data_IF_929914016813
#
_entry.id   IF_929914016813
#
_cell.length_a   1.000
_cell.length_b   1.000
_cell.length_c   1.000
_cell.angle_alpha   90.00
_cell.angle_beta   90.00
_cell.angle_gamma   90.00
#
_symmetry.space_group_name_H-M   'P 1'
#
loop_
_entity.id
_entity.type
_entity.pdbx_description
1 polymer ?
#
# COMPACT_ATOMS: atom_id res chain seq x y z
N UNK A 1 -11.68 8.36 -5.86
CA UNK A 1 -11.80 7.78 -7.04
C UNK A 1 -11.76 6.41 -6.77
N UNK A 2 -12.61 5.52 -7.44
CA UNK A 2 -12.88 4.12 -6.67
C UNK A 2 -11.87 3.02 -8.22
N UNK A 3 -11.78 3.79 -9.11
CA UNK A 3 -11.24 3.04 -10.27
C UNK A 3 -9.56 3.30 -10.15
N UNK A 4 -8.79 1.44 -10.11
CA UNK A 4 -7.42 1.40 -10.01
C UNK A 4 -6.85 1.25 -10.75
N UNK A 5 -7.55 1.58 -12.31
CA UNK A 5 -6.75 1.87 -13.90
C UNK A 5 -6.79 3.27 -13.88
N UNK A 6 -5.55 3.35 -15.10
CA UNK A 6 -5.38 5.31 -15.60
C UNK A 6 -5.06 4.72 -17.04
N UNK A 7 -6.63 4.62 -17.86
CA UNK A 7 -6.27 4.54 -19.05
C UNK A 7 -5.70 5.82 -19.94
N UNK A 8 -4.77 5.62 -21.15
CA UNK A 8 -4.19 6.94 -21.73
C UNK A 8 -5.08 8.14 -21.68
N UNK A 9 -6.47 7.68 -22.10
CA UNK A 9 -7.68 8.53 -22.82
C UNK A 9 -8.03 9.60 -21.50
N UNK A 10 -7.20 8.90 -20.30
CA UNK A 10 -8.31 9.40 -18.80
C UNK A 10 -6.90 11.17 -18.38
N UNK A 11 -5.86 11.08 -19.41
CA UNK A 11 -4.69 11.75 -18.65
C UNK A 11 -5.06 13.36 -19.28
N UNK A 12 -4.25 14.22 -18.60
CA UNK A 12 -4.32 15.58 -19.01
C UNK A 12 -3.43 15.76 -20.24
N UNK A 13 -4.47 16.21 -21.37
CA UNK A 13 -4.16 16.29 -22.96
C UNK A 13 -3.45 17.19 -22.91
N UNK A 14 -3.21 18.26 -22.22
CA UNK A 14 -2.33 19.45 -22.98
C UNK A 14 -0.78 19.42 -22.05
N UNK A 15 -0.90 18.23 -20.94
CA UNK A 15 0.62 18.52 -20.42
C UNK A 15 1.22 16.78 -20.49
N UNK A 16 0.43 15.41 -21.17
CA UNK A 16 1.12 14.12 -21.52
C UNK A 16 1.31 14.89 -22.83
N UNK A 17 2.34 14.03 -23.58
CA UNK A 17 2.88 13.66 -25.06
C UNK A 17 3.09 12.34 -24.93
N UNK A 18 2.55 11.70 -25.95
CA UNK A 18 3.33 10.71 -26.38
C UNK A 18 4.14 10.56 -27.93
N UNK A 19 4.98 9.31 -27.75
CA UNK A 19 5.81 8.78 -28.96
C UNK A 19 5.25 7.33 -28.81
N UNK A 20 4.08 7.78 -30.38
CA UNK A 20 4.07 6.27 -31.44
C UNK A 20 4.94 5.51 -31.48
N UNK A 21 4.75 4.61 -32.28
CA UNK A 21 5.69 3.26 -33.20
C UNK A 21 5.88 4.54 -34.23
N UNK A 22 6.70 4.23 -35.63
CA UNK A 22 7.04 5.27 -36.75
C UNK A 22 5.91 4.49 -37.84
N UNK A 23 5.66 3.31 -37.93
CA UNK A 23 4.60 2.96 -38.63
C UNK A 23 3.19 3.57 -38.59
N UNK A 24 2.54 3.32 -37.36
CA UNK A 24 1.52 4.03 -36.91
C UNK A 24 1.13 5.05 -36.70
N UNK A 25 2.47 6.00 -36.37
CA UNK A 25 2.06 7.14 -36.47
C UNK A 25 2.45 7.53 -38.24
N UNK A 26 3.00 7.65 -39.08
CA UNK A 26 2.69 7.73 -40.55
C UNK A 26 1.31 6.98 -40.99
N UNK A 27 0.95 6.15 -40.75
CA UNK A 27 -0.29 5.79 -40.72
C UNK A 27 -1.83 6.81 -40.81
N UNK A 28 -1.74 6.87 -39.15
CA UNK A 28 -2.50 7.96 -39.05
C UNK A 28 -2.76 9.17 -39.32
N UNK A 29 -1.11 10.02 -39.96
CA UNK A 29 -1.16 10.76 -40.51
C UNK A 29 -1.62 11.00 -41.95
N UNK A 30 -0.95 9.83 -42.58
CA UNK A 30 -1.39 9.47 -43.73
C UNK A 30 -2.80 9.79 -44.67
N UNK A 31 -3.35 8.85 -43.57
CA UNK A 31 -5.20 8.83 -43.22
C UNK A 31 -5.91 10.16 -43.24
N UNK A 32 -5.39 10.68 -42.43
CA UNK A 32 -6.18 12.24 -42.26
C UNK A 32 -5.45 13.26 -43.32
N UNK A 33 -4.56 12.97 -44.15
CA UNK A 33 -4.29 13.67 -45.23
C UNK A 33 -4.74 14.04 -46.94
N UNK A 34 -5.87 12.29 -46.67
CA UNK A 34 -6.63 11.77 -47.55
C UNK A 34 -7.85 12.75 -47.56
N UNK A 35 -7.95 12.88 -46.28
CA UNK A 35 -9.14 14.11 -46.02
C UNK A 35 -9.25 15.32 -46.19
N UNK A 36 -7.54 16.14 -46.17
CA UNK A 36 -7.52 17.13 -46.34
C UNK A 36 -6.24 17.42 -47.43
N UNK A 37 -6.40 18.24 -48.28
CA UNK A 37 -5.57 18.60 -49.72
C UNK A 37 -4.08 19.22 -48.72
N UNK A 38 -4.27 20.06 -48.10
CA UNK A 38 -3.18 20.55 -47.26
C UNK A 38 -3.00 20.35 -45.64
N UNK A 39 -1.64 20.57 -45.35
CA UNK A 39 -1.73 20.01 -43.66
C UNK A 39 -2.48 21.47 -43.53
N UNK A 40 -2.24 22.75 -43.77
CA UNK A 40 -3.01 23.70 -42.91
C UNK A 40 -4.10 23.52 -43.26
N UNK A 41 -5.33 23.41 -44.00
CA UNK A 41 -6.21 22.77 -44.05
C UNK A 41 -6.89 21.80 -42.82
N UNK A 42 -6.04 20.55 -42.53
CA UNK A 42 -6.15 19.86 -41.71
C UNK A 42 -6.25 20.92 -40.01
N UNK A 43 -5.11 21.01 -39.90
CA UNK A 43 -4.78 21.87 -39.13
C UNK A 43 -5.99 23.13 -38.07
N UNK A 44 -6.75 23.65 -39.46
CA UNK A 44 -7.88 24.65 -39.25
C UNK A 44 -9.04 23.34 -39.06
N UNK A 45 -9.17 22.30 -39.37
CA UNK A 45 -10.36 21.72 -39.17
C UNK A 45 -10.15 20.92 -38.02
N UNK A 46 -8.80 20.76 -37.31
CA UNK A 46 -8.91 20.31 -35.62
C UNK A 46 -9.06 21.67 -34.75
N UNK A 47 -9.35 23.34 -35.58
CA UNK A 47 -9.11 24.17 -34.59
C UNK A 47 -7.94 24.54 -34.05
N UNK A 48 -6.31 24.29 -34.31
CA UNK A 48 -5.10 24.49 -34.12
C UNK A 48 -4.78 26.05 -34.88
N UNK A 49 -4.41 26.60 -34.15
CA UNK A 49 -3.71 28.17 -34.38
C UNK A 49 -2.71 28.10 -35.44
N UNK A 50 -2.99 28.04 -36.58
CA UNK A 50 -1.77 28.53 -38.00
C UNK A 50 -0.85 29.16 -37.34
N UNK A 51 -0.69 30.35 -36.63
CA UNK A 51 0.39 31.07 -36.44
C UNK A 51 1.36 30.16 -35.79
N UNK A 52 1.14 29.10 -35.31
CA UNK A 52 2.19 28.36 -34.79
C UNK A 52 2.74 27.02 -36.19
N UNK A 53 2.64 27.20 -37.12
CA UNK A 53 2.82 26.40 -38.09
C UNK A 53 3.66 26.68 -39.62
N UNK A 54 4.66 27.67 -39.39
CA UNK A 54 5.38 27.28 -39.69
C UNK A 54 6.60 26.45 -39.70
N UNK A 55 5.78 25.39 -38.58
CA UNK A 55 6.10 23.88 -38.17
C UNK A 55 5.42 22.68 -39.72
N UNK A 56 4.86 23.26 -40.55
CA UNK A 56 3.98 22.27 -41.47
C UNK A 56 5.09 21.14 -41.63
N UNK A 57 6.31 21.24 -41.77
CA UNK A 57 7.42 20.48 -41.81
C UNK A 57 7.82 19.52 -40.74
N UNK A 58 7.18 20.03 -39.38
CA UNK A 58 7.48 18.85 -38.07
C UNK A 58 6.32 17.90 -37.50
N UNK A 59 5.42 17.52 -38.22
CA UNK A 59 4.46 16.35 -38.36
C UNK A 59 4.59 15.90 -39.10
N UNK A 60 5.36 15.86 -40.53
CA UNK A 60 5.82 14.95 -41.43
C UNK A 60 7.49 14.65 -41.06
N UNK A 61 8.11 15.43 -41.01
CA UNK A 61 9.66 15.10 -41.11
C UNK A 61 10.65 14.33 -40.14
N UNK A 62 9.97 14.18 -38.86
CA UNK A 62 10.46 13.67 -37.53
C UNK A 62 9.80 12.41 -37.19
N UNK A 63 11.18 10.89 -37.60
CA UNK A 63 10.34 10.08 -36.81
C UNK A 63 10.67 9.69 -35.17
N UNK A 64 11.15 10.88 -34.95
CA UNK A 64 11.12 10.99 -32.96
C UNK A 64 10.31 11.95 -32.30
N UNK A 65 9.60 12.72 -33.48
CA UNK A 65 8.93 14.12 -32.88
C UNK A 65 7.58 13.52 -31.75
N UNK A 66 7.58 14.00 -30.49
CA UNK A 66 6.07 13.49 -29.63
C UNK A 66 4.95 14.23 -30.32
N UNK A 67 4.00 13.97 -29.69
CA UNK A 67 2.36 14.87 -30.64
C UNK A 67 1.84 14.79 -28.64
N UNK A 68 1.10 15.84 -28.91
CA UNK A 68 0.72 15.99 -27.39
C UNK A 68 -0.93 15.23 -27.35
N UNK A 69 -1.35 14.25 -26.14
CA UNK A 69 -2.06 13.34 -26.09
C UNK A 69 -3.88 14.41 -26.64
N UNK A 70 -3.56 15.96 -26.93
CA UNK A 70 -4.76 16.68 -27.08
C UNK A 70 -4.97 16.40 -29.14
N UNK A 71 -3.67 16.33 -29.31
CA UNK A 71 -3.85 16.21 -31.10
C UNK A 71 -4.21 15.14 -31.62
N UNK A 72 -3.84 13.87 -30.60
CA UNK A 72 -3.86 12.60 -30.92
C UNK A 72 -5.41 12.80 -30.67
N UNK A 73 -5.79 13.01 -30.02
CA UNK A 73 -7.51 12.68 -29.23
C UNK A 73 -8.11 13.71 -30.97
N UNK A 74 -7.84 15.02 -31.23
CA UNK A 74 -8.55 15.59 -32.20
C UNK A 74 -8.15 14.69 -33.60
N UNK A 75 -7.28 14.18 -33.52
CA UNK A 75 -6.78 13.68 -34.85
C UNK A 75 -7.71 12.32 -35.22
N UNK A 76 -8.03 11.53 -34.20
CA UNK A 76 -8.64 10.47 -33.87
C UNK A 76 -10.07 10.50 -34.25
N UNK A 77 -10.78 12.21 -33.49
CA UNK A 77 -11.84 12.20 -33.72
C UNK A 77 -12.27 12.82 -35.12
N UNK A 78 -10.99 13.75 -35.77
CA UNK A 78 -10.99 13.95 -37.49
C UNK A 78 -11.30 12.76 -38.03
N UNK A 79 -11.28 11.55 -37.80
CA UNK A 79 -10.45 10.77 -38.44
C UNK A 79 -12.03 9.77 -38.88
N UNK A 80 -12.70 9.56 -37.59
CA UNK A 80 -13.84 9.17 -37.27
C UNK A 80 -15.30 9.79 -38.25
N UNK A 81 -15.04 11.24 -37.85
CA UNK A 81 -16.15 11.82 -38.38
C UNK A 81 -15.68 11.56 -40.58
N UNK A 82 -14.88 11.32 -40.86
CA UNK A 82 -14.70 11.10 -42.39
C UNK A 82 -14.34 9.57 -42.30
N UNK A 83 -15.31 8.39 -41.63
CA UNK A 83 -14.97 7.42 -41.58
C UNK A 83 -13.94 6.03 -41.73
N UNK A 84 -12.98 7.00 -40.75
CA UNK A 84 -12.31 5.86 -40.32
C UNK A 84 -11.94 5.99 -38.99
N UNK A 85 -12.54 4.38 -38.53
CA UNK A 85 -12.37 4.13 -36.76
C UNK A 85 -11.00 3.41 -36.94
N UNK A 86 -10.13 4.27 -35.94
CA UNK A 86 -8.82 3.57 -35.23
C UNK A 86 -9.40 2.77 -34.51
N UNK A 87 -8.69 1.53 -34.02
CA UNK A 87 -8.78 1.01 -32.51
C UNK A 87 -7.93 1.94 -31.53
N UNK A 88 -8.87 2.42 -30.98
CA UNK A 88 -7.90 3.04 -29.59
C UNK A 88 -6.74 1.83 -28.70
N UNK A 89 -6.80 0.93 -28.89
CA UNK A 89 -6.27 -0.24 -28.16
C UNK A 89 -4.66 -0.37 -28.87
N UNK A 90 -5.10 -0.36 -30.44
CA UNK A 90 -3.79 -0.09 -30.99
C UNK A 90 -3.18 0.73 -30.78
N UNK A 91 -3.77 1.96 -31.14
CA UNK A 91 -3.05 3.29 -30.29
C UNK A 91 -2.10 3.15 -29.06
N UNK A 92 -2.74 2.37 -28.33
CA UNK A 92 -1.82 1.94 -26.39
C UNK A 92 -0.67 1.60 -26.72
N UNK A 93 -1.28 0.34 -27.50
CA UNK A 93 0.00 -0.76 -27.83
C UNK A 93 1.35 -0.48 -28.56
N UNK A 94 0.80 0.43 -29.21
CA UNK A 94 2.23 1.40 -30.50
C UNK A 94 2.75 2.58 -29.52
N UNK A 95 1.93 3.30 -28.44
CA UNK A 95 3.17 3.94 -27.71
C UNK A 95 4.47 3.55 -27.06
N UNK A 96 4.98 4.41 -27.61
CA UNK A 96 6.89 3.99 -27.31
C UNK A 96 7.45 4.66 -26.14
N UNK A 97 6.66 6.03 -25.69
CA UNK A 97 7.15 6.58 -24.56
C UNK A 97 5.81 7.78 -24.69
N UNK A 98 6.24 8.25 -22.92
CA UNK A 98 5.26 9.07 -22.43
C UNK A 98 5.88 10.36 -21.63
N UNK A 99 5.64 11.50 -22.38
CA UNK A 99 6.99 12.19 -21.90
C UNK A 99 6.03 13.89 -21.11
N UNK A 100 6.10 14.62 -20.87
CA UNK A 100 5.73 16.05 -20.69
C UNK A 100 6.11 17.33 -21.74
N UNK A 101 5.56 18.57 -22.00
CA UNK A 101 6.00 19.67 -22.80
C UNK A 101 7.37 19.61 -22.42
N UNK A 102 8.17 19.74 -21.45
CA UNK A 102 9.37 20.56 -21.64
C UNK A 102 11.11 19.53 -21.44
N UNK A 103 10.18 18.38 -21.71
CA UNK A 103 11.18 17.52 -21.77
C UNK A 103 11.99 17.94 -22.97
N UNK A 104 13.61 17.07 -22.85
CA UNK A 104 14.60 17.33 -24.32
C UNK A 104 13.72 17.17 -25.60
N UNK A 105 14.01 17.23 -26.74
CA UNK A 105 13.84 17.19 -27.92
C UNK A 105 14.14 15.45 -27.93
N UNK A 106 15.22 15.31 -27.43
CA UNK A 106 16.04 13.89 -27.88
C UNK A 106 15.16 12.51 -26.13
N UNK A 107 14.80 11.56 -26.82
CA UNK A 107 14.10 10.91 -25.59
C UNK A 107 14.92 10.58 -24.53
N UNK A 108 16.06 11.03 -23.93
CA UNK A 108 16.89 9.69 -23.22
C UNK A 108 16.88 10.58 -21.73
N UNK A 109 16.11 11.71 -21.48
CA UNK A 109 15.86 12.31 -20.38
C UNK A 109 14.64 12.62 -19.90
N UNK A 110 13.80 11.98 -19.00
CA UNK A 110 12.62 12.66 -18.58
C UNK A 110 11.41 12.07 -19.14
N UNK A 111 11.46 10.82 -19.45
CA UNK A 111 10.58 10.13 -19.90
C UNK A 111 10.16 8.77 -19.70
N UNK A 112 8.84 8.11 -19.95
CA UNK A 112 8.39 6.58 -19.48
C UNK A 112 8.59 5.81 -20.96
N UNK A 113 9.10 5.02 -21.37
CA UNK A 113 9.16 3.90 -22.23
C UNK A 113 8.41 2.66 -22.01
N UNK A 114 8.00 2.27 -23.04
CA UNK A 114 7.08 1.28 -23.31
C UNK A 114 6.38 1.22 -22.05
N UNK A 115 5.16 2.27 -21.88
CA UNK A 115 4.32 2.24 -21.02
C UNK A 115 3.87 0.89 -20.94
N UNK A 116 3.40 1.02 -19.53
CA UNK A 116 2.28 -0.26 -19.30
C UNK A 116 1.26 -0.39 -19.66
N UNK A 117 0.14 0.27 -20.10
CA UNK A 117 -0.89 0.91 -20.73
C UNK A 117 -2.40 -0.19 -20.66
N UNK A 118 -3.41 0.10 -19.83
CA UNK A 118 -3.52 0.83 -19.06
C UNK A 118 -2.79 0.54 -17.39
N UNK A 119 -2.39 2.01 -17.00
CA UNK A 119 -1.57 1.59 -15.52
C UNK A 119 -2.74 0.86 -14.67
N UNK A 120 -1.95 -0.23 -14.31
CA UNK A 120 -3.16 -0.60 -13.38
C UNK A 120 -2.28 -0.27 -11.59
N UNK A 121 -3.51 -0.23 -10.99
CA UNK A 121 -2.79 0.03 -9.31
C UNK A 121 -3.61 -1.10 -8.42
N UNK A 122 -4.38 -1.93 -8.99
CA UNK A 122 -5.32 -2.93 -8.36
C UNK A 122 -3.59 -4.09 -8.16
N UNK A 123 -2.56 -3.98 -7.89
CA UNK A 123 -1.61 -5.01 -7.46
C UNK A 123 -0.53 -4.49 -6.32
N UNK A 124 -0.04 -5.71 -5.93
CA UNK A 124 1.59 -5.23 -4.83
C UNK A 124 1.89 -3.76 -5.51
N UNK A 125 2.34 -3.84 -6.58
CA UNK A 125 3.11 -2.64 -6.84
C UNK A 125 2.72 -0.99 -6.82
N UNK A 126 1.07 -1.24 -7.31
CA UNK A 126 0.14 0.01 -7.06
C UNK A 126 0.15 0.04 -6.10
N UNK A 127 -0.04 -0.18 -4.96
CA UNK A 127 -0.48 -0.25 -3.48
C UNK A 127 1.34 0.00 -2.72
N UNK A 128 2.72 -0.17 -3.15
CA UNK A 128 3.60 0.12 -2.91
C UNK A 128 4.10 1.65 -3.56
N UNK A 129 3.56 2.00 -4.92
CA UNK A 129 3.73 3.19 -5.45
C UNK A 129 2.76 4.22 -4.52
N UNK A 130 1.88 3.94 -4.43
CA UNK A 130 1.36 4.81 -3.49
C UNK A 130 1.60 5.35 -2.10
N UNK A 131 1.79 3.60 -0.92
CA UNK A 131 2.34 3.54 0.07
C UNK A 131 3.44 4.53 -0.12
N UNK A 132 4.38 4.73 -0.50
CA UNK A 132 6.14 5.14 -0.59
C UNK A 132 5.27 6.43 -0.76
N UNK A 133 4.89 7.27 -1.80
CA UNK A 133 4.79 8.48 -1.98
C UNK A 133 3.81 9.42 -0.74
N UNK A 134 3.28 8.60 -0.22
CA UNK A 134 2.47 9.42 1.07
C UNK A 134 3.02 9.00 2.20
N UNK A 135 4.35 8.44 2.28
CA UNK A 135 5.31 8.37 3.51
C UNK A 135 6.69 8.72 3.10
N UNK A 136 7.45 8.38 2.37
CA UNK A 136 8.65 8.76 2.84
C UNK A 136 9.22 9.78 1.48
N UNK A 137 8.17 9.61 0.27
CA UNK A 137 7.92 9.93 -0.48
C UNK A 137 6.83 11.26 -1.14
N UNK A 138 6.99 11.92 -2.03
CA UNK A 138 5.73 12.73 -2.22
C UNK A 138 6.15 13.30 -4.13
N UNK A 139 5.39 14.27 -4.34
CA UNK A 139 5.63 14.68 -5.64
C UNK A 139 5.91 16.48 -5.60
N UNK A 140 7.16 16.49 -6.02
CA UNK A 140 7.33 17.96 -5.59
C UNK A 140 7.02 19.22 -6.23
N UNK A 141 7.35 20.37 -6.18
CA UNK A 141 6.27 21.63 -7.17
C UNK A 141 6.59 21.80 -8.49
N UNK A 142 7.26 20.56 -8.93
CA UNK A 142 8.19 20.69 -10.35
C UNK A 142 7.06 19.28 -11.30
N UNK A 143 6.52 18.94 -9.92
CA UNK A 143 5.77 17.32 -10.70
C UNK A 143 6.34 16.05 -10.98
N UNK A 144 7.68 16.18 -10.30
CA UNK A 144 8.64 15.05 -10.06
C UNK A 144 8.31 13.97 -9.02
N UNK A 145 7.68 13.15 -9.04
CA UNK A 145 7.79 12.01 -8.03
C UNK A 145 9.03 11.89 -7.39
N UNK A 146 9.29 11.79 -5.82
CA UNK A 146 10.02 11.37 -5.36
C UNK A 146 9.80 10.12 -4.15
N UNK A 147 10.78 9.42 -4.26
CA UNK A 147 11.08 8.91 -3.20
C UNK A 147 12.53 8.52 -1.98
N UNK A 148 12.73 8.73 -0.59
CA UNK A 148 13.79 8.77 -0.23
C UNK A 148 14.01 7.81 1.09
N UNK A 149 14.78 7.10 0.82
CA UNK A 149 15.10 6.11 1.99
C UNK A 149 16.82 5.54 2.07
N UNK A 150 17.19 5.94 3.11
CA UNK A 150 18.61 5.33 3.61
C UNK A 150 18.74 3.73 3.50
N UNK A 151 17.80 2.91 3.16
CA UNK A 151 17.66 0.83 3.29
C UNK A 151 17.72 0.99 1.79
N UNK A 152 18.80 0.58 1.08
CA UNK A 152 18.57 0.56 -0.56
C UNK A 152 17.64 -0.74 -0.56
N UNK A 153 17.70 -1.43 0.29
CA UNK A 153 16.75 -2.68 -0.67
C UNK A 153 14.88 -1.93 -0.97
N UNK A 154 14.86 -0.86 0.00
CA UNK A 154 13.59 -0.53 -0.09
C UNK A 154 13.49 0.59 -1.05
N UNK A 155 14.49 1.20 -1.60
CA UNK A 155 14.56 2.01 -2.77
C UNK A 155 14.55 1.29 -3.59
N UNK A 156 15.26 -0.37 -4.03
CA UNK A 156 15.29 -0.70 -4.99
C UNK A 156 13.63 -1.58 -4.99
N UNK A 157 13.13 -1.88 -3.99
CA UNK A 157 11.51 -2.45 -3.84
C UNK A 157 10.98 -1.56 -4.73
N UNK A 158 10.93 -0.12 -4.21
CA UNK A 158 10.13 1.20 -4.96
C UNK A 158 10.06 1.32 -6.20
N UNK A 159 11.28 1.79 -6.81
CA UNK A 159 12.24 1.49 -7.95
C UNK A 159 11.40 0.58 -8.63
N UNK A 160 11.51 -0.51 -8.79
CA UNK A 160 10.65 -2.03 -9.34
C UNK A 160 9.26 -1.86 -9.07
N UNK A 161 8.39 -1.35 -8.42
CA UNK A 161 7.49 -0.91 -8.24
C UNK A 161 6.67 -0.12 -9.23
N UNK A 162 7.07 1.22 -9.41
CA UNK A 162 7.40 2.14 -10.41
C UNK A 162 7.49 1.39 -11.93
N UNK A 163 8.76 0.54 -12.01
CA UNK A 163 8.44 0.05 -13.40
C UNK A 163 7.78 -0.79 -13.53
N UNK A 164 7.05 -1.58 -12.72
CA UNK A 164 5.96 -2.42 -13.19
C UNK A 164 4.54 -1.87 -13.36
N UNK A 165 4.20 -1.14 -12.06
CA UNK A 165 3.03 -0.12 -12.79
C UNK A 165 3.15 0.63 -14.15
N UNK A 166 4.36 1.26 -13.89
CA UNK A 166 4.44 2.63 -15.39
C UNK A 166 5.35 2.08 -16.31
N UNK A 167 5.80 1.01 -16.09
CA UNK A 167 7.01 0.87 -18.14
C UNK A 167 8.56 1.17 -17.32
N UNK A 168 9.35 0.85 -18.34
CA UNK A 168 10.84 1.30 -17.98
C UNK A 168 10.70 2.64 -17.94
N UNK A 169 12.40 3.25 -17.22
CA UNK A 169 12.53 5.00 -17.59
C UNK A 169 13.66 4.68 -17.37
N UNK A 170 14.34 5.66 -18.05
CA UNK A 170 15.83 5.99 -18.26
C UNK A 170 15.86 7.32 -17.57
N UNK A 171 16.22 7.55 -16.15
CA UNK A 171 16.59 8.66 -15.76
C UNK A 171 17.75 8.41 -14.83
N UNK A 172 18.60 9.07 -14.55
CA UNK A 172 19.64 9.02 -13.94
C UNK A 172 19.53 9.29 -12.48
N UNK A 173 18.68 10.05 -12.07
CA UNK A 173 18.10 10.23 -10.66
C UNK A 173 17.54 9.07 -10.24
N UNK A 174 17.38 8.22 -10.71
CA UNK A 174 16.68 7.00 -10.48
C UNK A 174 17.36 6.01 -10.05
N UNK A 175 18.49 5.89 -10.15
CA UNK A 175 19.25 5.27 -9.26
C UNK A 175 19.27 5.10 -7.83
N UNK A 176 18.75 3.79 -7.51
CA UNK A 176 18.45 3.52 -5.78
C UNK A 176 19.34 2.97 -5.70
N UNK A 177 20.49 2.81 -5.90
CA UNK A 177 21.97 2.57 -4.89
C UNK A 177 22.72 3.52 -5.14
N UNK A 178 22.89 4.49 -6.17
CA UNK A 178 24.32 6.35 -5.50
C UNK A 178 22.91 7.23 -5.18
N UNK A 179 21.31 6.87 -5.06
CA UNK A 179 21.33 8.37 -4.37
C UNK A 179 20.38 7.66 -3.31
N UNK A 180 20.45 8.40 -2.41
CA UNK A 180 19.38 8.88 -1.36
C UNK A 180 17.99 9.21 -1.98
N UNK A 181 18.07 9.82 -2.15
CA UNK A 181 16.57 10.00 -3.11
C UNK A 181 16.49 10.08 -4.60
N UNK A 182 15.50 9.12 -4.68
CA UNK A 182 15.43 8.40 -6.39
C UNK A 182 13.90 9.73 -6.82
N UNK A 183 14.50 10.12 -7.76
CA UNK A 183 13.16 10.97 -8.63
C UNK A 183 12.61 10.45 -9.50
N UNK A 184 11.22 10.86 -10.70
CA UNK A 184 10.90 10.15 -11.35
C UNK A 184 10.30 10.78 -12.26
N UNK A 185 9.84 10.45 -13.78
CA UNK A 185 9.42 11.22 -14.73
C UNK A 185 8.40 12.09 -14.59
N UNK A 186 8.33 13.03 -15.14
CA UNK A 186 6.99 14.54 -14.99
C UNK A 186 5.84 13.92 -15.05
N UNK A 187 5.82 13.21 -16.25
CA UNK A 187 4.69 12.40 -16.77
C UNK A 187 4.07 11.57 -15.45
N UNK A 188 4.59 10.63 -14.64
CA UNK A 188 4.33 9.61 -13.51
C UNK A 188 3.40 10.86 -12.39
N UNK A 189 4.23 11.70 -12.59
CA UNK A 189 3.44 12.88 -11.31
C UNK A 189 2.02 13.37 -12.19
N UNK A 190 2.09 13.73 -13.59
CA UNK A 190 0.27 14.06 -14.07
C UNK A 190 -0.21 12.85 -13.85
N UNK A 191 -0.11 11.58 -13.79
CA UNK A 191 -0.54 10.14 -13.88
C UNK A 191 -1.05 10.47 -12.70
N UNK A 192 -0.33 10.53 -11.15
CA UNK A 192 -0.60 10.29 -10.20
C UNK A 192 -1.79 11.39 -9.43
N UNK A 193 -1.73 12.57 -10.25
CA UNK A 193 -2.11 13.46 -9.76
C UNK A 193 -3.78 13.61 -10.53
N UNK A 194 -3.78 13.46 -11.58
CA UNK A 194 -5.22 13.54 -12.39
C UNK A 194 -5.98 11.76 -12.22
N UNK A 195 -4.87 11.01 -11.81
CA UNK A 195 -5.47 9.20 -11.90
C UNK A 195 -5.77 8.87 -10.21
N UNK A 196 -5.50 9.79 -9.26
CA UNK A 196 -5.74 9.34 -8.11
C UNK A 196 -5.78 10.59 -7.18
N UNK A 197 -5.88 12.02 -7.58
CA UNK A 197 -5.90 13.07 -6.42
C UNK A 197 -5.15 13.27 -6.04
N UNK A 198 -3.59 12.68 -5.80
CA UNK A 198 -2.37 13.05 -4.96
C UNK A 198 -2.36 14.73 -5.43
N UNK A 199 -1.74 14.85 -4.45
CA UNK A 199 -1.29 16.45 -4.36
C UNK A 199 -0.02 16.37 -4.22
N UNK A 200 0.45 17.73 -4.84
CA UNK A 200 2.10 18.02 -4.57
C UNK A 200 1.98 19.03 -3.73
N UNK A 201 3.73 18.57 -3.27
CA UNK A 201 3.91 19.60 -2.37
C UNK A 201 3.92 18.82 -0.91
N UNK A 202 3.85 19.76 0.22
CA UNK A 202 3.86 19.38 1.76
C UNK A 202 3.19 18.54 2.28
N UNK A 203 2.93 17.20 2.23
CA UNK A 203 1.87 16.41 3.20
C UNK A 203 1.25 16.43 4.36
N UNK A 204 2.18 17.12 4.99
CA UNK A 204 2.05 17.80 6.63
C UNK A 204 1.33 18.97 6.74
N UNK A 205 1.25 19.72 5.18
CA UNK A 205 -0.04 20.60 4.93
C UNK A 205 -1.41 20.33 3.86
N UNK A 206 -1.52 19.64 2.88
CA UNK A 206 -2.30 19.04 2.43
C UNK A 206 -2.99 17.77 3.15
N UNK A 207 -2.96 17.44 3.87
CA UNK A 207 -3.11 16.26 4.55
C UNK A 207 -3.93 15.46 3.83
N UNK A 208 -2.82 14.67 3.05
CA UNK A 208 -3.77 13.95 2.32
C UNK A 208 -4.39 12.59 2.89
N UNK A 209 -4.95 11.63 2.06
CA UNK A 209 -5.70 10.43 2.38
C UNK A 209 -5.71 9.29 1.76
N UNK A 210 -5.23 8.23 2.02
CA UNK A 210 -4.99 6.54 1.45
C UNK A 210 -6.19 6.59 0.24
N UNK A 211 -6.20 6.24 -1.42
CA UNK A 211 -6.73 6.65 -2.49
C UNK A 211 -8.06 5.29 -1.80
N UNK A 212 -9.16 5.32 -1.98
CA UNK A 212 -10.26 4.41 -1.46
C UNK A 212 -10.49 3.14 -2.79
N UNK A 213 -9.63 2.79 -3.45
CA UNK A 213 -9.45 1.94 -4.05
C UNK A 213 -8.90 1.08 -3.52
N UNK A 214 -7.61 1.50 -2.31
CA UNK A 214 -6.59 0.64 -1.78
C UNK A 214 -7.59 -0.44 -0.88
N UNK A 215 -8.75 0.60 -0.44
CA UNK A 215 -9.23 -0.26 0.68
C UNK A 215 -10.25 -1.45 -0.02
N UNK A 216 -10.56 -1.20 -1.06
CA UNK A 216 -11.91 -2.23 -1.86
C UNK A 216 -10.90 -3.13 -2.49
N UNK A 217 -9.14 -2.90 -2.53
CA UNK A 217 -8.81 -3.96 -3.53
C UNK A 217 -8.48 -5.24 -2.79
N UNK A 218 -7.35 -6.65 -3.32
CA UNK A 218 -7.35 -7.63 -2.34
C UNK A 218 -6.44 -7.30 -1.22
N UNK A 219 -6.74 -8.42 0.12
CA UNK A 219 -5.70 -8.61 1.16
C UNK A 219 -4.38 -8.34 1.04
N UNK A 220 -3.97 -8.55 -0.18
CA UNK A 220 -2.34 -8.59 -0.71
C UNK A 220 -2.08 -7.11 -1.10
N UNK A 221 -2.76 -6.32 -1.72
CA UNK A 221 -2.93 -5.18 -2.03
C UNK A 221 -2.53 -4.25 -1.00
N UNK A 222 -3.67 -4.72 -0.14
CA UNK A 222 -3.64 -3.91 1.34
C UNK A 222 -2.72 -4.32 1.91
N UNK A 223 -2.05 -5.70 2.45
CA UNK A 223 -1.25 -6.15 3.47
C UNK A 223 0.02 -5.45 2.70
N UNK A 224 0.36 -5.01 1.27
CA UNK A 224 1.68 -4.34 0.63
C UNK A 224 1.71 -3.41 0.74
N UNK A 225 0.58 -2.09 1.16
CA UNK A 225 0.01 -1.20 1.31
C UNK A 225 0.89 -0.73 2.74
N UNK A 226 0.37 -1.39 3.78
CA UNK A 226 0.41 -1.34 5.07
C UNK A 226 2.02 -1.98 5.18
N UNK A 227 2.76 -3.12 4.87
CA UNK A 227 4.11 -2.94 4.87
C UNK A 227 5.25 -1.95 4.25
N UNK A 228 4.83 -1.67 3.48
CA UNK A 228 5.56 -0.29 2.83
C UNK A 228 5.16 1.28 3.48
N UNK A 229 3.90 1.26 4.46
CA UNK A 229 3.69 2.60 5.47
C UNK A 229 4.88 1.93 6.45
N UNK A 230 4.53 0.65 7.14
CA UNK A 230 5.61 0.73 7.80
C UNK A 230 7.08 0.64 8.25
N UNK A 231 7.48 0.27 6.98
CA UNK A 231 8.75 0.23 6.58
C UNK A 231 9.49 1.25 6.39
N UNK A 232 8.75 2.16 6.38
CA UNK A 232 8.94 4.01 6.02
C UNK A 232 8.49 4.49 7.65
N UNK A 233 7.64 4.26 8.05
CA UNK A 233 7.52 5.33 9.26
C UNK A 233 7.79 4.81 10.40
N UNK A 234 7.08 3.60 10.32
CA UNK A 234 7.34 2.35 12.23
C UNK A 234 8.56 2.46 12.65
N UNK A 235 8.50 2.49 13.70
CA UNK A 235 9.57 1.64 14.76
C UNK A 235 9.34 0.58 15.22
N UNK A 236 10.00 -0.21 16.22
CA UNK A 236 9.85 -1.53 16.33
C UNK A 236 10.41 -1.49 17.69
N UNK A 237 9.85 -1.25 18.87
CA UNK A 237 10.04 -1.10 20.00
C UNK A 237 9.93 -2.19 21.66
N UNK A 238 10.69 -2.12 22.24
CA UNK A 238 10.18 -2.71 23.99
C UNK A 238 10.07 -1.28 25.03
N UNK A 239 8.74 -0.80 24.99
CA UNK A 239 8.49 0.17 26.41
C UNK A 239 8.67 -0.81 27.97
N UNK A 240 9.72 -0.02 28.27
CA UNK A 240 10.07 -0.94 29.96
C UNK A 240 9.52 -2.06 29.66
N UNK A 241 10.16 -2.99 30.92
CA UNK A 241 9.57 -4.38 31.03
C UNK A 241 9.23 -5.53 30.28
N UNK A 242 7.58 -4.68 29.67
CA UNK A 242 7.19 -5.74 29.53
C UNK A 242 6.50 -5.14 28.15
N UNK A 243 5.84 -3.85 27.78
CA UNK A 243 5.22 -3.72 26.95
C UNK A 243 5.91 -3.47 25.64
N UNK A 244 5.56 -3.95 24.20
CA UNK A 244 6.44 -4.12 22.99
C UNK A 244 5.42 -3.35 22.46
N UNK A 245 6.11 -3.16 21.17
CA UNK A 245 5.07 -1.55 20.50
C UNK A 245 5.72 -1.70 19.14
N UNK A 246 5.10 -1.94 18.00
CA UNK A 246 5.22 -1.03 17.04
C UNK A 246 4.53 0.60 16.43
N UNK A 247 4.93 1.21 16.29
CA UNK A 247 4.48 2.66 16.52
C UNK A 247 4.91 3.13 15.06
N UNK A 248 3.56 4.01 14.47
CA UNK A 248 3.78 4.69 13.57
C UNK A 248 3.61 6.59 14.04
N UNK A 249 4.37 7.29 13.44
CA UNK A 249 4.14 8.76 14.04
C UNK A 249 3.84 9.56 12.50
N UNK A 250 2.82 10.33 12.46
CA UNK A 250 3.35 11.42 11.18
C UNK A 250 2.82 12.41 11.78
N UNK A 251 3.14 13.97 11.01
CA UNK A 251 2.99 15.21 11.09
C UNK A 251 1.87 15.74 10.79
N UNK A 252 1.04 16.70 11.16
CA UNK A 252 -0.02 17.85 10.73
C UNK A 252 0.67 18.90 11.05
N UNK A 253 0.27 20.24 9.97
CA UNK A 253 -0.24 21.44 10.11
C UNK A 253 -1.36 21.47 10.95
N UNK A 254 -2.31 20.76 10.44
CA UNK A 254 -3.51 21.07 11.47
C UNK A 254 -3.78 20.04 13.21
N UNK A 255 -4.56 20.93 13.71
CA UNK A 255 -4.46 20.36 15.46
C UNK A 255 -5.14 19.07 15.45
N UNK A 256 -5.83 18.41 14.42
CA UNK A 256 -6.34 17.02 14.14
C UNK A 256 -5.55 16.44 13.92
N UNK A 257 -5.72 15.20 13.93
CA UNK A 257 -4.69 13.58 13.72
C UNK A 257 -4.87 13.90 12.34
N UNK A 258 -3.65 13.72 11.11
CA UNK A 258 -3.87 13.25 9.80
C UNK A 258 -4.64 12.20 9.14
N UNK A 259 -5.09 12.69 8.14
CA UNK A 259 -6.15 11.81 7.50
C UNK A 259 -5.60 10.26 6.96
N UNK A 260 -4.41 10.19 7.09
CA UNK A 260 -3.51 9.25 6.33
C UNK A 260 -3.51 8.76 7.50
N UNK A 261 -3.35 8.77 9.11
CA UNK A 261 -3.31 8.18 10.20
C UNK A 261 -4.47 7.44 10.24
N UNK A 262 -5.46 8.42 10.50
CA UNK A 262 -6.87 7.56 10.33
C UNK A 262 -7.38 6.22 9.75
N UNK A 263 -6.82 6.81 8.81
CA UNK A 263 -6.89 5.49 7.02
C UNK A 263 -6.46 4.30 7.26
N UNK A 264 -4.95 4.76 7.76
CA UNK A 264 -4.15 3.67 8.19
C UNK A 264 -4.81 2.66 9.35
N UNK A 265 -5.31 2.83 10.17
CA UNK A 265 -6.22 2.33 11.70
C UNK A 265 -7.01 1.59 10.60
N UNK A 266 -8.18 2.64 9.73
CA UNK A 266 -9.17 1.65 9.11
C UNK A 266 -8.38 0.29 8.74
N UNK A 267 -7.22 0.43 7.60
CA UNK A 267 -7.20 -0.47 7.06
C UNK A 267 -6.22 -1.69 7.59
N UNK A 268 -6.07 -1.57 8.93
CA UNK A 268 -5.06 -2.92 9.97
C UNK A 268 -6.52 -3.43 10.56
N UNK A 269 -7.72 -2.68 11.11
CA UNK A 269 -8.96 -3.46 11.18
C UNK A 269 -9.25 -4.39 10.43
N UNK A 270 -8.89 -4.18 9.15
CA UNK A 270 -9.33 -5.01 8.18
C UNK A 270 -8.59 -6.75 8.00
N UNK A 271 -7.10 -6.61 8.93
CA UNK A 271 -6.60 -7.29 9.33
C UNK A 271 -6.94 -8.17 10.99
N UNK A 272 -7.60 -7.56 11.32
CA UNK A 272 -8.35 -7.58 12.97
C UNK A 272 -6.74 -7.65 13.62
N UNK A 273 -6.21 -5.99 12.90
CA UNK A 273 -5.27 -5.27 14.74
C UNK A 273 -5.70 -4.42 14.66
N UNK A 274 -6.11 -4.45 15.97
CA UNK A 274 -6.48 -2.79 16.74
C UNK A 274 -4.89 -1.71 17.08
N UNK A 275 -5.30 -1.10 16.80
CA UNK A 275 -3.86 0.17 17.18
C UNK A 275 -4.65 1.32 18.25
N UNK A 276 -3.80 1.31 19.19
CA UNK A 276 -4.23 2.67 19.74
C UNK A 276 -3.96 3.76 19.27
N UNK A 277 -4.35 5.25 19.37
CA UNK A 277 -4.55 6.32 19.06
C UNK A 277 -5.42 6.37 18.11
N UNK A 278 -5.58 7.85 17.40
CA UNK A 278 -4.30 8.73 17.58
C UNK A 278 -4.13 9.64 18.17
N UNK A 279 -3.06 9.48 19.01
CA UNK A 279 -2.62 10.21 20.05
C UNK A 279 -1.60 11.72 19.97
N UNK A 280 -1.67 12.72 20.57
CA UNK A 280 -0.67 13.72 20.35
C UNK A 280 0.28 13.16 20.97
N UNK A 281 1.77 13.32 20.19
CA UNK A 281 3.10 12.86 20.71
C UNK A 281 3.69 13.73 21.25
N UNK A 282 3.47 15.43 20.18
CA UNK A 282 4.94 16.33 19.98
C UNK A 282 4.54 17.56 19.32
N UNK A 283 4.08 18.42 19.51
CA UNK A 283 4.14 20.10 18.83
C UNK A 283 5.45 20.54 18.84
N UNK A 284 5.75 21.04 17.40
CA UNK A 284 7.22 21.63 17.19
C UNK A 284 6.55 22.68 15.53
N UNK A 285 8.14 23.64 15.54
CA UNK A 285 7.57 24.58 14.15
C UNK A 285 8.61 23.83 13.72
N UNK A 286 8.43 23.87 12.43
CA UNK A 286 9.10 23.39 10.91
C UNK A 286 10.67 24.36 10.93
N UNK A 287 11.67 23.85 10.04
CA UNK A 287 12.21 25.00 9.62
C UNK A 287 11.82 26.36 8.83
N UNK A 288 10.56 26.30 8.22
CA UNK A 288 10.07 26.98 7.65
C UNK A 288 9.07 27.81 8.01
N UNK A 289 8.94 27.56 9.40
CA UNK A 289 8.18 28.30 10.02
C UNK A 289 6.75 28.18 10.16
N UNK A 290 6.41 27.16 9.83
CA UNK A 290 5.11 25.87 9.53
C UNK A 290 4.97 25.00 11.24
N UNK A 291 4.10 25.34 12.04
CA UNK A 291 4.08 25.01 13.40
C UNK A 291 2.86 23.29 12.84
N UNK A 292 3.56 21.93 13.30
CA UNK A 292 2.69 21.14 13.47
C UNK A 292 3.01 20.20 14.67
N UNK A 293 1.46 19.68 14.42
CA UNK A 293 2.06 18.32 15.66
C UNK A 293 1.94 16.86 15.22
N UNK A 294 2.77 16.22 16.03
CA UNK A 294 2.92 14.65 15.73
C UNK A 294 1.80 13.82 16.18
N UNK A 295 1.19 13.09 15.62
CA UNK A 295 0.30 12.26 15.83
C UNK A 295 1.02 10.57 16.13
N UNK A 296 0.36 9.76 16.54
CA UNK A 296 1.17 8.42 16.98
C UNK A 296 0.10 7.50 16.75
N UNK A 297 -0.38 6.30 15.97
CA UNK A 297 -0.27 5.10 16.65
C UNK A 297 0.33 3.81 17.03
N UNK A 298 -0.05 3.27 17.82
CA UNK A 298 0.65 1.97 18.42
C UNK A 298 0.15 0.67 18.32
N UNK A 299 0.54 -0.39 17.87
CA UNK A 299 0.06 -1.64 17.99
C UNK A 299 0.54 -2.59 18.88
N UNK A 300 0.16 -2.50 19.97
CA UNK A 300 -0.15 -3.04 21.41
C UNK A 300 -0.60 -4.26 21.21
N UNK A 301 -0.48 -5.02 22.43
CA UNK A 301 -0.57 -6.76 22.66
C UNK A 301 -0.21 -7.70 21.49
N UNK A 302 -0.15 -8.63 22.40
CA UNK A 302 0.34 -10.04 21.57
C UNK A 302 -0.29 -10.14 20.46
N UNK A 303 -1.03 -10.38 20.07
CA UNK A 303 -2.28 -11.43 19.10
C UNK A 303 -2.14 -10.14 18.20
N UNK A 304 -2.06 -8.43 18.71
CA UNK A 304 -2.03 -7.89 17.21
C UNK A 304 -0.24 -7.45 16.68
N UNK A 305 0.41 -7.71 17.51
CA UNK A 305 1.98 -8.08 16.97
C UNK A 305 1.87 -9.56 16.43
N UNK A 306 1.84 -10.60 16.67
CA UNK A 306 1.78 -11.67 15.90
C UNK A 306 0.35 -11.40 14.48
N UNK A 307 -0.54 -11.27 14.58
CA UNK A 307 -1.17 -10.68 13.12
C UNK A 307 -0.62 -9.67 12.61
N UNK A 308 -0.10 -8.20 12.68
CA UNK A 308 0.83 -8.16 12.18
C UNK A 308 1.97 -8.75 11.37
N UNK A 309 2.73 -9.41 12.40
CA UNK A 309 3.74 -10.25 12.10
C UNK A 309 3.69 -11.40 10.47
N UNK A 310 2.58 -11.90 10.77
CA UNK A 310 1.99 -12.91 9.72
C UNK A 310 1.32 -12.40 8.57
N UNK A 311 0.32 -11.25 8.94
CA UNK A 311 -0.08 -10.80 7.82
C UNK A 311 0.25 -9.80 6.99
N UNK A 312 1.13 -8.92 7.51
CA UNK A 312 1.86 -7.47 7.09
C UNK A 312 3.53 -7.79 6.69
N UNK A 313 3.96 -7.85 8.13
CA UNK A 313 5.65 -8.20 8.55
C UNK A 313 6.03 -6.56 7.93
N UNK A 314 7.03 -6.73 8.03
CA UNK A 314 8.41 -5.92 7.54
C UNK A 314 9.06 -6.76 6.43
N UNK A 315 9.27 -5.48 5.41
CA UNK A 315 10.61 -6.20 4.27
C UNK A 315 12.13 -5.25 4.95
N UNK A 316 11.96 -4.63 5.57
CA UNK A 316 13.39 -4.33 6.22
C UNK A 316 13.59 -5.54 6.90
N UNK A 317 14.93 -5.97 6.73
CA UNK A 317 15.74 -7.24 7.67
C UNK A 317 15.82 -6.88 8.90
N UNK A 318 15.90 -5.35 9.32
CA UNK A 318 16.54 -4.94 10.80
C UNK A 318 15.21 -4.82 11.74
N UNK A 319 13.74 -4.46 10.82
CA UNK A 319 12.46 -4.20 12.19
C UNK A 319 12.10 -5.56 11.53
N UNK A 320 12.22 -6.56 10.84
CA UNK A 320 11.40 -7.71 10.62
C UNK A 320 12.18 -8.32 11.98
N UNK A 321 13.79 -8.26 11.96
CA UNK A 321 13.97 -9.25 13.41
C UNK A 321 14.14 -8.86 14.29
N UNK A 322 13.43 -7.20 14.91
CA UNK A 322 13.28 -6.53 16.05
C UNK A 322 11.72 -7.35 16.55
N UNK A 323 10.92 -7.05 15.17
CA UNK A 323 9.40 -7.62 15.42
C UNK A 323 9.86 -9.06 15.90
N UNK A 324 10.61 -10.12 15.23
CA UNK A 324 10.60 -11.67 15.66
C UNK A 324 10.48 -12.09 17.12
N UNK A 325 12.40 -10.38 17.34
CA UNK A 325 12.49 -10.60 18.72
C UNK A 325 11.82 -10.26 19.15
N UNK A 326 10.69 -9.54 19.68
CA UNK A 326 9.21 -9.09 20.06
C UNK A 326 8.21 -9.85 20.54
N UNK A 327 7.98 -10.67 19.24
CA UNK A 327 6.89 -11.63 19.61
C UNK A 327 8.00 -13.22 19.88
N UNK A 328 9.02 -13.30 19.95
CA UNK A 328 9.30 -14.50 20.35
C UNK A 328 10.21 -14.38 22.10
N UNK A 329 10.01 -13.11 22.41
CA UNK A 329 10.35 -13.08 23.64
C UNK A 329 9.28 -12.53 24.48
N UNK A 330 7.78 -12.23 24.09
CA UNK A 330 6.55 -12.67 24.53
C UNK A 330 6.46 -13.92 25.56
N UNK A 331 6.64 -13.40 27.05
CA UNK A 331 6.56 -14.73 28.07
C UNK A 331 5.20 -15.05 27.57
N UNK A 332 5.13 -16.31 27.69
CA UNK A 332 3.73 -17.32 27.40
C UNK A 332 2.55 -16.58 28.20
N UNK A 333 1.31 -16.19 27.39
CA UNK A 333 0.79 -15.35 28.40
C UNK A 333 0.45 -15.67 29.65
N UNK A 334 0.45 -14.69 30.35
CA UNK A 334 0.16 -14.30 31.67
C UNK A 334 -1.52 -13.89 31.41
N UNK A 335 -2.39 -14.46 31.23
CA UNK A 335 -3.61 -14.55 31.28
C UNK A 335 -4.60 -13.56 31.90
N UNK A 336 -4.70 -12.53 31.40
CA UNK A 336 -5.13 -11.34 32.50
C UNK A 336 -6.53 -12.19 33.00
N UNK A 337 -6.03 -11.96 34.38
CA UNK A 337 -6.54 -12.56 35.70
C UNK A 337 -8.29 -12.80 35.34
N UNK A 338 -9.09 -11.89 34.27
CA UNK A 338 -10.45 -11.89 34.25
C UNK A 338 -10.91 -12.75 33.12
N UNK A 339 -9.79 -12.77 32.02
CA UNK A 339 -9.46 -13.81 30.72
C UNK A 339 -9.60 -15.11 30.76
N UNK A 340 -9.22 -15.18 31.79
CA UNK A 340 -7.86 -16.87 32.09
C UNK A 340 -9.38 -17.64 31.83
N UNK A 341 -10.26 -17.96 32.44
CA UNK A 341 -11.44 -18.74 32.31
C UNK A 341 -11.88 -19.11 31.35
N UNK A 342 -11.93 -18.23 30.54
CA UNK A 342 -12.66 -18.43 29.15
C UNK A 342 -11.24 -18.97 27.80
N UNK A 343 -10.17 -18.56 28.22
CA UNK A 343 -9.15 -19.25 27.51
C UNK A 343 -8.78 -20.76 27.87
N UNK A 344 -8.66 -20.90 28.84
CA UNK A 344 -9.09 -22.35 29.38
C UNK A 344 -9.65 -23.05 29.42
N UNK A 345 -10.83 -22.75 28.77
CA UNK A 345 -11.99 -23.88 28.72
C UNK A 345 -12.41 -23.96 27.35
N UNK A 346 -11.81 -23.00 26.54
CA UNK A 346 -11.78 -23.03 24.83
C UNK A 346 -10.50 -24.08 24.70
N UNK A 347 -9.35 -24.01 25.07
CA UNK A 347 -8.25 -25.08 24.84
C UNK A 347 -8.87 -26.54 25.77
N UNK A 348 -9.47 -26.37 26.77
CA UNK A 348 -9.89 -27.97 26.69
C UNK A 348 -10.63 -28.35 26.17
N UNK A 349 -12.04 -27.47 26.02
CA UNK A 349 -12.86 -28.45 24.38
C UNK A 349 -12.25 -28.72 23.11
N UNK A 350 -11.36 -27.91 22.65
CA UNK A 350 -10.39 -28.13 21.86
C UNK A 350 -9.68 -29.80 21.57
N UNK A 351 -9.42 -29.66 23.06
CA UNK A 351 -8.37 -30.96 23.58
C UNK A 351 -9.56 -32.12 23.63
N UNK A 352 -10.77 -31.86 24.22
CA UNK A 352 -11.08 -32.80 24.36
C UNK A 352 -11.72 -33.58 23.45
N UNK A 353 -12.41 -32.70 22.28
CA UNK A 353 -12.85 -33.04 20.75
C UNK A 353 -11.75 -33.82 20.44
N UNK A 354 -10.89 -33.36 20.44
CA UNK A 354 -9.35 -33.98 19.43
C UNK A 354 -9.21 -35.21 20.08
N UNK A 355 -8.98 -35.52 21.57
CA UNK A 355 -8.44 -36.94 22.05
C UNK A 355 -9.25 -37.60 23.01
N UNK A 356 -10.55 -37.14 23.18
CA UNK A 356 -11.71 -37.74 24.55
C UNK A 356 -11.38 -37.26 25.68
N UNK A 357 -10.14 -36.68 26.06
CA UNK A 357 -9.48 -36.64 27.33
C UNK A 357 -8.32 -34.93 27.79
N UNK A 358 -8.49 -34.77 28.59
CA UNK A 358 -7.34 -33.62 29.14
C UNK A 358 -6.13 -34.06 30.16
N UNK A 359 -5.61 -33.89 29.79
CA UNK A 359 -4.36 -34.24 30.63
C UNK A 359 -3.52 -33.02 30.94
N UNK A 360 -2.59 -32.73 32.47
CA UNK A 360 -1.48 -31.26 32.39
C UNK A 360 -0.92 -31.44 31.01
N UNK A 361 -0.41 -32.79 30.54
CA UNK A 361 0.51 -32.54 29.02
C UNK A 361 -0.29 -32.36 27.90
N UNK A 362 -1.32 -32.57 27.20
CA UNK A 362 -2.27 -31.70 26.49
C UNK A 362 -2.33 -30.19 26.37
N UNK A 363 -2.84 -30.15 27.61
CA UNK A 363 -3.12 -28.67 28.59
C UNK A 363 -1.67 -27.87 28.15
N UNK A 364 -0.65 -28.82 28.62
CA UNK A 364 0.64 -27.87 28.52
C UNK A 364 0.94 -27.59 27.46
N UNK A 365 0.45 -28.78 26.04
CA UNK A 365 1.17 -28.21 24.52
C UNK A 365 0.47 -27.34 24.33
N UNK A 366 -0.99 -27.16 24.53
CA UNK A 366 -1.85 -26.32 23.66
C UNK A 366 -1.56 -24.79 24.10
N UNK A 367 -1.46 -24.46 25.18
CA UNK A 367 -1.48 -23.56 25.89
C UNK A 367 -0.09 -22.90 25.87
N UNK A 368 1.08 -23.97 25.17
CA UNK A 368 2.53 -23.57 25.54
C UNK A 368 2.97 -23.34 26.92
N UNK A 369 2.84 -24.47 27.55
CA UNK A 369 3.11 -23.48 29.48
C UNK A 369 3.30 -25.54 29.58
N UNK A 370 4.58 -24.89 30.45
CA UNK A 370 4.71 -26.16 31.45
C UNK A 370 4.06 -27.10 32.37
N UNK A 371 3.85 -28.25 31.91
CA UNK A 371 2.95 -29.15 32.77
C UNK A 371 2.69 -29.27 33.77
N UNK A 372 3.46 -28.52 34.85
CA UNK A 372 3.45 -27.79 36.45
C UNK A 372 2.62 -26.84 36.19
N UNK A 373 2.52 -26.00 35.15
CA UNK A 373 1.45 -24.51 35.46
C UNK A 373 0.11 -25.38 34.97
N UNK A 374 0.34 -26.06 33.33
CA UNK A 374 -1.24 -26.95 33.34
C UNK A 374 -1.67 -27.37 34.33
N UNK A 375 -1.17 -28.11 35.40
CA UNK A 375 -1.76 -28.79 36.23
C UNK A 375 -2.18 -28.12 37.73
N UNK A 376 -1.86 -27.00 38.04
CA UNK A 376 -2.36 -25.92 38.51
C UNK A 376 -3.69 -25.25 37.66
N UNK A 377 -3.10 -25.09 36.56
CA UNK A 377 -4.97 -24.53 36.04
C UNK A 377 -6.38 -25.72 35.99
N UNK A 378 -5.60 -27.05 35.41
CA UNK A 378 -6.53 -28.11 35.78
C UNK A 378 -7.07 -28.26 36.96
N UNK A 379 -6.07 -27.85 37.99
CA UNK A 379 -6.22 -28.09 39.55
C UNK A 379 -7.56 -27.07 39.79
N UNK A 380 -7.37 -25.64 38.94
CA UNK A 380 -8.12 -24.38 39.43
C UNK A 380 -9.62 -24.95 38.72
N UNK A 381 -9.74 -25.40 37.71
CA UNK A 381 -10.92 -25.69 36.90
C UNK A 381 -11.67 -26.65 37.50
N UNK A 382 -11.04 -27.65 37.87
CA UNK A 382 -11.47 -28.77 38.98
C UNK A 382 -12.08 -28.27 40.17
N UNK A 383 -11.66 -26.95 40.68
CA UNK A 383 -12.69 -26.94 41.74
C UNK A 383 -13.61 -25.83 41.53
N UNK A 384 -14.10 -25.38 40.23
CA UNK A 384 -14.95 -24.48 39.51
C UNK A 384 -15.87 -25.37 39.14
N UNK A 385 -16.02 -26.45 39.02
CA UNK A 385 -16.95 -27.34 38.77
C UNK A 385 -16.72 -27.64 37.13
N UNK A 386 -15.62 -26.85 36.48
CA UNK A 386 -15.47 -26.98 35.02
C UNK A 386 -15.18 -28.72 34.33
N UNK A 387 -14.04 -29.21 35.15
CA UNK A 387 -13.44 -30.26 34.88
C UNK A 387 -14.07 -31.23 36.00
N UNK A 388 -14.07 -32.37 35.28
CA UNK A 388 -14.21 -33.84 36.22
C UNK A 388 -13.02 -34.59 35.87
N UNK A 389 -13.06 -35.35 36.75
CA UNK A 389 -11.80 -36.30 36.47
C UNK A 389 -12.77 -37.80 35.70
N UNK A 390 -12.18 -37.99 34.50
CA UNK A 390 -12.64 -39.67 34.29
C UNK A 390 -11.49 -40.54 34.28
N UNK A 391 -10.63 -40.30 35.23
CA UNK A 391 -9.48 -41.30 35.36
C UNK A 391 -8.37 -40.61 36.33
N UNK A 392 -8.47 -41.30 37.54
CA UNK A 392 -7.66 -40.69 38.24
C UNK A 392 -6.29 -41.57 38.29
N UNK A 393 -5.18 -40.31 38.69
CA UNK A 393 -3.87 -40.42 38.60
C UNK A 393 -3.50 -42.34 39.12
N UNK A 394 -2.85 -42.88 38.92
CA UNK A 394 -2.62 -44.20 39.13
C UNK A 394 -1.01 -44.71 38.58
N UNK A 395 -0.37 -44.14 40.09
CA UNK A 395 1.10 -44.37 39.67
C UNK A 395 2.10 -43.40 38.52
N UNK A 396 2.39 -43.73 37.57
CA UNK A 396 3.22 -42.91 36.37
C UNK A 396 2.02 -42.22 35.18
N UNK A 397 0.90 -43.30 35.60
CA UNK A 397 0.11 -42.25 34.27
C UNK A 397 -0.72 -41.34 34.94
N UNK A 398 -0.66 -40.62 33.39
CA UNK A 398 -1.24 -39.11 34.10
C UNK A 398 -2.98 -39.13 34.47
N UNK A 399 -3.22 -38.11 35.41
CA UNK A 399 -5.14 -38.43 35.55
C UNK A 399 -5.87 -37.64 34.08
N UNK A 400 -6.79 -38.10 33.92
CA UNK A 400 -7.64 -37.55 32.50
C UNK A 400 -8.98 -37.02 33.26
N UNK A 401 -9.11 -35.77 32.61
CA UNK A 401 -10.22 -35.32 32.76
C UNK A 401 -10.90 -34.79 32.03
N UNK A 402 -12.47 -34.56 31.68
CA UNK A 402 -13.33 -34.11 30.64
C UNK A 402 -13.91 -32.95 31.68
N UNK A 403 -14.69 -32.28 30.56
CA UNK A 403 -15.78 -31.17 30.53
C UNK A 403 -16.73 -31.80 31.24
N UNK A 404 -17.53 -31.12 31.94
CA UNK A 404 -18.53 -31.51 32.78
C UNK A 404 -19.57 -30.83 32.39
N UNK A 405 -20.58 -31.73 31.50
CA UNK A 405 -21.63 -31.48 30.64
C UNK A 405 -22.93 -30.65 31.44
N UNK A 406 -22.77 -30.28 32.79
CA UNK A 406 -23.47 -29.92 33.47
C UNK A 406 -23.88 -28.13 33.69
N UNK A 407 -22.80 -27.61 32.87
CA UNK A 407 -22.64 -25.93 32.85
C UNK A 407 -24.56 -25.82 31.84
N UNK A 408 -25.39 -26.55 31.97
CA UNK A 408 -26.82 -26.32 31.20
C UNK A 408 -27.67 -25.85 32.43
N UNK A 409 -27.59 -26.32 33.80
CA UNK A 409 -28.67 -25.21 34.68
C UNK A 409 -27.48 -24.79 35.81
N UNK A 410 -27.69 -23.55 35.76
CA UNK A 410 -27.41 -22.33 37.27
C UNK A 410 -26.28 -21.45 36.82
N UNK A 411 -27.07 -20.37 36.59
CA UNK A 411 -26.64 -18.99 37.16
C UNK A 411 -25.12 -18.99 37.85
N UNK A 412 -23.67 -18.12 36.53
CA UNK A 412 -22.96 -17.57 36.93
C UNK A 412 -22.14 -17.73 35.43
N UNK A 413 -22.50 -16.86 34.40
CA UNK A 413 -21.45 -15.11 34.44
C UNK A 413 -22.50 -14.38 33.74
N UNK A 414 -22.99 -12.95 34.55
CA UNK A 414 -23.53 -11.88 34.22
C UNK A 414 -23.03 -11.67 32.65
N UNK A 415 -23.60 -11.16 31.64
CA UNK A 415 -23.21 -10.20 30.65
C UNK A 415 -22.47 -8.93 30.86
N UNK A 416 -21.26 -9.04 30.50
CA UNK A 416 -20.66 -7.67 30.59
C UNK A 416 -19.79 -7.97 29.29
N UNK A 417 -20.11 -7.55 28.27
CA UNK A 417 -19.66 -7.62 27.34
C UNK A 417 -19.65 -6.30 26.18
#
# INVERSE_FOLDING_TARGET
MTNPRVDLWSLPEDKIYVVLEYDVKCKLFASALKYSRRWSEFAISLGLPLNKWKASKTLESSRTKKISLRVLKLLLEYLERNGECIDRKLIERSVRALTSKRGSSHPGANCLFNPNLPFNFDTEAGAVVISALLHDGGINNRYHPHYSNLNVVLKRKVYNAFKEVFGGFDFKRADPEKCVQIYFPKSVGYILIHGFGMEKGRKVVNNPGIPRFVFNSSKEVRSAFLRQAFDDEAYVSKIGSSNRVISLKLASASPNPPKLLLDLQQLLLTFSIFSYGPRLSERYTSKDGVNATKWTIDILHQDNLIRFRNEIGFESTQKQERLERLVSSLKQEHFAKANKPAILIRACSRIQEEKGYITSASLGAVLNRSQALAKIEIRHLRRSGVLTASKERNGNKAAEYVITNDSGKGNVIGSAV
#
